data_IF_594584812608
#
_entry.id   IF_594584812608
#
_cell.length_a   1.000
_cell.length_b   1.000
_cell.length_c   1.000
_cell.angle_alpha   90.00
_cell.angle_beta   90.00
_cell.angle_gamma   90.00
#
_symmetry.space_group_name_H-M   'P 1'
#
loop_
_entity.id
_entity.type
_entity.pdbx_description
1 polymer ?
#
# COMPACT_ATOMS: atom_id res chain seq x y z
N UNK A 1 -5.09 6.24 -23.88
CA UNK A 1 -4.59 5.84 -22.58
C UNK A 1 -4.21 7.13 -21.52
N UNK A 2 -5.21 7.10 -20.73
CA UNK A 2 -5.64 8.08 -19.59
C UNK A 2 -4.34 7.15 -18.35
N UNK A 3 -3.19 8.24 -18.04
CA UNK A 3 -2.19 7.47 -17.17
C UNK A 3 -3.36 8.72 -15.91
N UNK A 4 -2.93 7.79 -15.44
CA UNK A 4 -4.48 8.33 -13.67
C UNK A 4 -2.94 8.84 -12.56
N UNK A 5 -2.43 10.11 -12.88
CA UNK A 5 -1.46 10.33 -12.02
C UNK A 5 -2.33 10.43 -10.15
N UNK A 6 -1.83 9.96 -9.77
CA UNK A 6 -2.60 10.20 -7.88
C UNK A 6 -0.68 10.46 -7.47
N UNK A 7 -0.59 11.85 -6.95
CA UNK A 7 0.30 12.37 -6.30
C UNK A 7 0.47 12.61 -4.45
N UNK A 8 0.64 11.75 -3.94
CA UNK A 8 0.46 11.22 -2.69
C UNK A 8 1.45 12.18 -1.75
N UNK A 9 1.64 12.77 -1.16
CA UNK A 9 2.57 13.86 -0.26
C UNK A 9 2.48 13.38 1.66
N UNK A 10 3.52 13.14 1.79
CA UNK A 10 2.92 12.72 3.59
C UNK A 10 4.67 12.10 3.71
N UNK A 11 4.75 12.01 5.26
CA UNK A 11 5.34 11.55 6.05
C UNK A 11 4.83 9.99 6.88
N UNK A 12 5.40 8.89 6.97
CA UNK A 12 5.41 7.52 7.58
C UNK A 12 6.45 7.16 8.20
N UNK A 13 5.92 7.16 9.38
CA UNK A 13 6.51 5.86 10.57
C UNK A 13 7.29 4.62 10.41
N UNK A 14 8.37 4.76 10.22
CA UNK A 14 8.90 3.52 10.03
C UNK A 14 9.44 3.01 11.21
N UNK A 15 10.32 1.24 11.25
CA UNK A 15 10.99 1.04 12.23
C UNK A 15 12.00 0.18 11.40
N UNK A 16 13.12 0.06 12.60
CA UNK A 16 14.41 -0.65 11.97
C UNK A 16 13.99 -1.63 11.98
N UNK A 17 14.07 -2.72 10.87
CA UNK A 17 13.89 -4.12 11.08
C UNK A 17 15.54 -5.54 11.00
N UNK A 18 16.36 -4.56 10.06
CA UNK A 18 17.67 -5.19 10.33
C UNK A 18 18.80 -4.06 10.17
N UNK A 19 19.96 -4.43 10.79
CA UNK A 19 21.09 -3.86 10.52
C UNK A 19 21.88 -4.78 9.76
N UNK A 20 22.88 -4.17 8.48
CA UNK A 20 23.30 -5.15 7.72
C UNK A 20 24.77 -4.73 8.02
N UNK A 21 25.86 -5.73 8.27
CA UNK A 21 27.18 -5.89 8.59
C UNK A 21 28.11 -4.59 8.12
N UNK A 22 27.14 -3.85 6.70
CA UNK A 22 27.65 -2.63 6.66
C UNK A 22 27.67 -0.80 7.22
N UNK A 23 26.65 -1.71 8.27
CA UNK A 23 26.03 -0.98 9.12
C UNK A 23 24.48 0.01 8.57
N UNK A 24 24.23 -0.44 7.17
CA UNK A 24 23.17 -0.08 6.48
C UNK A 24 22.22 -0.43 7.33
N UNK A 25 20.35 -0.29 7.25
CA UNK A 25 19.36 -0.27 7.86
C UNK A 25 18.20 -0.17 7.39
N UNK A 26 17.67 -1.96 7.41
CA UNK A 26 16.79 -2.03 6.36
C UNK A 26 15.72 -1.28 7.57
N UNK A 27 14.57 -0.51 6.82
CA UNK A 27 13.16 0.01 7.82
C UNK A 27 11.95 -0.58 7.05
N UNK A 28 11.09 -0.91 7.63
CA UNK A 28 9.39 -1.00 7.15
C UNK A 28 8.87 -0.47 8.13
N UNK A 29 7.63 0.29 7.74
CA UNK A 29 6.47 1.06 8.05
C UNK A 29 5.09 0.81 7.07
N UNK A 30 4.36 1.13 8.22
CA UNK A 30 2.69 0.76 7.84
C UNK A 30 1.89 2.42 8.47
N UNK A 31 1.39 3.11 7.69
CA UNK A 31 0.24 3.79 7.93
C UNK A 31 -1.08 3.47 7.24
N UNK A 32 -2.53 3.16 8.49
CA UNK A 32 -3.09 3.07 8.13
C UNK A 32 -4.25 4.21 7.77
N UNK A 33 -5.09 4.46 7.28
CA UNK A 33 -6.27 5.83 7.15
C UNK A 33 -7.42 5.01 7.27
N UNK A 34 -8.05 5.13 8.29
CA UNK A 34 -9.60 4.82 7.49
C UNK A 34 -10.05 6.16 7.27
N UNK A 35 -11.20 5.61 6.47
CA UNK A 35 -11.98 6.86 5.77
C UNK A 35 -13.38 6.29 5.24
N UNK A 36 -14.08 6.99 5.18
CA UNK A 36 -15.56 6.69 5.11
C UNK A 36 -15.89 5.41 4.07
N UNK A 37 -15.24 5.44 3.31
CA UNK A 37 -15.14 4.38 2.32
C UNK A 37 -14.12 3.43 2.42
N UNK A 38 -13.30 2.97 3.44
CA UNK A 38 -12.89 1.61 3.96
C UNK A 38 -11.14 1.54 4.44
N UNK A 39 -10.56 0.80 4.91
CA UNK A 39 -9.35 1.50 5.08
C UNK A 39 -8.58 1.56 3.86
N UNK A 40 -7.42 2.48 4.02
CA UNK A 40 -6.38 2.54 3.40
C UNK A 40 -4.90 2.27 3.65
N UNK A 41 -3.99 1.66 2.79
CA UNK A 41 -2.61 1.20 4.00
C UNK A 41 -1.56 2.20 2.80
N UNK A 42 -0.60 2.38 3.19
CA UNK A 42 0.44 3.10 3.19
C UNK A 42 1.57 2.28 3.68
N UNK A 43 2.17 1.60 3.03
CA UNK A 43 3.42 0.53 2.98
C UNK A 43 4.81 0.83 2.70
N UNK A 44 5.55 1.28 3.39
CA UNK A 44 7.19 1.20 3.01
C UNK A 44 7.96 0.24 4.05
N UNK A 45 8.59 -0.03 2.54
CA UNK A 45 9.98 -0.75 2.93
C UNK A 45 11.10 -0.29 1.60
N UNK A 46 12.47 -0.69 2.78
CA UNK A 46 13.85 -0.17 1.98
C UNK A 46 14.92 -0.08 2.75
N UNK A 47 16.20 0.25 2.19
CA UNK A 47 17.80 0.25 2.62
C UNK A 47 17.70 1.79 3.08
N UNK A 48 18.17 2.32 4.20
CA UNK A 48 18.72 3.48 4.31
C UNK A 48 20.02 3.26 4.82
N UNK A 49 21.14 4.50 4.86
CA UNK A 49 22.37 4.50 5.21
C UNK A 49 22.00 5.50 6.44
N UNK A 50 22.91 5.09 7.20
CA UNK A 50 23.10 6.02 8.30
C UNK A 50 22.90 7.96 8.32
N UNK A 51 23.90 7.88 7.75
CA UNK A 51 24.08 9.45 7.28
C UNK A 51 22.80 10.06 6.25
N UNK A 52 22.09 9.67 6.06
CA UNK A 52 21.15 9.78 4.72
C UNK A 52 19.64 10.24 6.14
N UNK A 53 19.87 10.26 7.51
CA UNK A 53 19.20 10.32 8.37
C UNK A 53 19.14 11.66 9.32
N UNK A 54 18.53 12.75 9.22
CA UNK A 54 18.68 13.71 9.38
C UNK A 54 18.86 13.59 11.06
N UNK A 55 19.33 15.09 11.41
CA UNK A 55 18.92 15.35 13.15
C UNK A 55 17.83 14.82 14.02
N UNK A 56 16.75 15.73 12.67
CA UNK A 56 15.46 15.29 13.27
C UNK A 56 14.52 13.57 13.29
N UNK A 57 15.51 12.72 12.50
CA UNK A 57 15.32 11.19 12.61
C UNK A 57 14.48 11.47 11.39
N UNK A 58 14.62 11.98 10.10
CA UNK A 58 13.72 12.39 9.36
C UNK A 58 14.71 12.02 7.44
N UNK A 59 14.34 10.95 7.22
CA UNK A 59 15.21 10.43 5.63
C UNK A 59 13.98 11.04 4.62
N UNK A 60 14.71 11.53 3.76
CA UNK A 60 14.31 11.80 2.33
C UNK A 60 13.56 10.57 1.41
N UNK A 61 12.31 10.31 0.80
CA UNK A 61 12.08 9.29 0.38
C UNK A 61 13.56 8.75 -0.93
N UNK A 62 13.83 9.65 -1.54
CA UNK A 62 14.97 10.21 -2.50
C UNK A 62 15.97 9.21 -1.69
N UNK A 63 16.34 9.36 -0.88
CA UNK A 63 17.57 8.90 -0.14
C UNK A 63 17.36 6.67 0.24
N UNK A 64 16.12 6.84 -0.08
CA UNK A 64 16.02 5.05 0.40
C UNK A 64 16.27 4.17 -0.82
N UNK A 65 17.23 3.19 -0.46
CA UNK A 65 17.40 2.28 -1.45
C UNK A 65 16.54 1.37 -1.42
N UNK A 66 16.48 0.85 -2.63
CA UNK A 66 15.32 -0.60 -3.13
C UNK A 66 14.16 0.17 -2.06
N UNK A 67 13.45 1.41 -2.08
CA UNK A 67 12.22 1.67 -1.76
C UNK A 67 11.36 1.15 -2.44
N UNK A 68 10.01 0.29 -1.97
CA UNK A 68 8.84 -0.43 -2.15
C UNK A 68 8.05 0.20 -1.65
N UNK A 69 6.81 0.91 -2.19
CA UNK A 69 6.11 2.03 -1.38
C UNK A 69 4.66 1.51 -2.25
N UNK A 70 3.70 1.04 -1.54
CA UNK A 70 2.85 0.66 -2.18
C UNK A 70 1.42 1.01 -0.87
N UNK A 71 0.40 1.83 -2.02
CA UNK A 71 -0.65 2.24 -1.57
C UNK A 71 -1.43 0.68 -1.83
N UNK A 72 -2.44 0.18 -0.59
CA UNK A 72 -3.62 -0.57 -0.86
C UNK A 72 -4.88 0.30 -0.57
N UNK A 73 -6.07 0.88 -1.04
CA UNK A 73 -7.03 1.34 -0.97
C UNK A 73 -8.31 0.03 -1.44
N UNK A 74 -9.54 0.52 -0.28
CA UNK A 74 -10.25 -0.28 -0.64
C UNK A 74 -11.07 -0.59 -1.81
N UNK A 75 -10.73 0.71 -2.62
CA UNK A 75 -11.63 0.19 -3.92
C UNK A 75 -11.52 -0.69 -4.79
N UNK A 76 -10.61 -1.36 -4.82
CA UNK A 76 -10.15 -2.78 -5.59
C UNK A 76 -11.04 -4.19 -5.26
N UNK A 77 -11.62 -3.92 -4.23
CA UNK A 77 -12.81 -5.10 -3.59
C UNK A 77 -14.30 -4.85 -4.21
N UNK A 78 -14.41 -4.22 -5.42
CA UNK A 78 -15.48 -4.00 -6.04
C UNK A 78 -15.93 -4.53 -7.48
N UNK A 79 -14.99 -4.79 -7.60
CA UNK A 79 -15.36 -5.87 -9.40
C UNK A 79 -15.32 -7.30 -8.40
N UNK A 80 -15.62 -8.26 -7.82
CA UNK A 80 -15.94 -9.63 -7.79
C UNK A 80 -17.32 -9.94 -6.80
N UNK A 81 -17.72 -10.77 -7.47
CA UNK A 81 -18.78 -11.40 -7.24
C UNK A 81 -20.41 -11.36 -6.65
N UNK A 82 -20.64 -10.11 -7.11
CA UNK A 82 -22.57 -10.12 -7.22
C UNK A 82 -23.08 -10.43 -8.49
N UNK A 83 -22.55 -10.86 -10.02
CA UNK A 83 -23.28 -11.47 -10.74
C UNK A 83 -23.55 -12.81 -10.58
N UNK A 84 -24.68 -13.53 -10.20
CA UNK A 84 -25.40 -14.52 -10.38
C UNK A 84 -26.27 -14.90 -9.03
N UNK A 85 -27.34 -14.47 -8.26
CA UNK A 85 -28.04 -14.88 -7.69
C UNK A 85 -29.50 -14.66 -8.53
N UNK A 86 -29.45 -13.74 -9.09
CA UNK A 86 -30.50 -13.57 -9.93
C UNK A 86 -30.70 -15.16 -11.44
N UNK A 87 -29.41 -15.28 -11.91
CA UNK A 87 -29.32 -15.73 -13.31
C UNK A 87 -29.60 -17.49 -12.67
N UNK A 88 -29.77 -17.68 -11.35
CA UNK A 88 -29.86 -19.31 -11.02
C UNK A 88 -31.21 -18.97 -10.69
N UNK A 89 -32.41 -17.96 -10.47
CA UNK A 89 -33.69 -18.32 -10.28
C UNK A 89 -34.62 -18.34 -11.36
N UNK A 90 -33.99 -17.77 -12.97
CA UNK A 90 -34.42 -18.34 -13.99
C UNK A 90 -34.57 -19.51 -14.88
N UNK A 91 -33.27 -20.22 -14.07
CA UNK A 91 -33.50 -21.29 -15.07
C UNK A 91 -34.16 -22.68 -14.22
N UNK A 92 -34.59 -23.02 -13.58
CA UNK A 92 -35.49 -23.70 -12.23
C UNK A 92 -37.13 -23.92 -13.35
N UNK A 93 -37.20 -22.79 -14.16
CA UNK A 93 -38.86 -22.32 -14.39
C UNK A 93 -38.67 -22.48 -16.01
N UNK A 94 -38.35 -23.40 -17.25
CA UNK A 94 -39.02 -23.96 -17.96
C UNK A 94 -38.26 -25.06 -18.66
N UNK A 95 -39.13 -26.38 -18.22
CA UNK A 95 -39.61 -27.51 -19.15
C UNK A 95 -40.96 -27.50 -19.65
N UNK A 96 -40.59 -27.06 -21.08
CA UNK A 96 -41.53 -27.88 -22.14
C UNK A 96 -40.44 -27.59 -23.05
#
# INVERSE_FOLDING_TARGET
STAQSNSLTGSVSVHVVRVYDNGNLEIMGQKKLTLNNGDEYIRVSGIVRPRDISADNVVQSDRIANADINYIGAGDVARSGKKGWYTRMLETISPI
#
